data_IF_627039782597
#
_entry.id   IF_627039782597
#
_cell.length_a   1.000
_cell.length_b   1.000
_cell.length_c   1.000
_cell.angle_alpha   90.00
_cell.angle_beta   90.00
_cell.angle_gamma   90.00
#
_symmetry.space_group_name_H-M   'P 1'
#
loop_
_entity.id
_entity.type
_entity.pdbx_description
1 polymer ?
#
# COMPACT_ATOMS: atom_id res chain seq x y z
N UNK A 1 20.47 10.07 18.41
CA UNK A 1 19.76 9.97 20.10
C UNK A 1 19.81 9.24 20.98
N UNK A 2 20.78 9.25 21.76
CA UNK A 2 20.38 8.20 23.01
C UNK A 2 19.52 9.06 24.28
N UNK A 3 18.57 8.20 24.39
CA UNK A 3 17.72 8.15 25.62
C UNK A 3 18.34 7.82 26.35
N UNK A 4 18.45 8.02 27.76
CA UNK A 4 18.44 7.05 28.94
C UNK A 4 17.27 6.83 29.46
N UNK A 5 17.12 5.61 29.63
CA UNK A 5 16.03 4.73 30.25
C UNK A 5 16.41 4.45 31.05
N UNK A 6 16.03 4.27 32.57
CA UNK A 6 16.12 3.75 33.45
C UNK A 6 17.78 3.57 33.66
N UNK A 7 18.50 4.12 33.40
CA UNK A 7 19.86 3.62 33.40
C UNK A 7 20.45 3.12 32.26
N UNK A 8 20.26 2.72 31.26
CA UNK A 8 20.29 1.90 29.91
C UNK A 8 20.23 3.37 28.64
N UNK A 9 21.93 3.04 28.18
CA UNK A 9 21.37 4.41 26.82
C UNK A 9 21.04 3.43 25.61
N UNK A 10 20.17 3.59 25.64
CA UNK A 10 19.12 3.02 24.01
C UNK A 10 19.67 4.06 23.19
N UNK A 11 19.91 3.44 22.16
CA UNK A 11 20.28 4.00 20.70
C UNK A 11 18.87 4.10 20.01
N UNK A 12 18.49 5.15 19.74
CA UNK A 12 16.84 5.52 18.86
C UNK A 12 17.74 5.52 17.31
N UNK A 13 17.39 4.75 16.40
CA UNK A 13 17.73 4.70 15.38
C UNK A 13 16.35 5.54 14.43
N UNK A 14 16.79 7.05 13.68
CA UNK A 14 15.71 6.89 12.50
C UNK A 14 15.54 6.33 11.69
N UNK A 15 14.12 5.86 11.41
CA UNK A 15 13.63 4.87 9.88
C UNK A 15 12.91 6.30 9.07
N UNK A 16 13.22 5.88 7.58
CA UNK A 16 12.60 6.40 7.01
C UNK A 16 11.15 5.81 6.40
N UNK A 17 10.60 5.04 7.53
CA UNK A 17 9.40 4.21 7.43
C UNK A 17 8.30 4.83 7.40
N UNK A 18 7.83 5.52 8.26
CA UNK A 18 6.86 6.42 8.93
C UNK A 18 6.77 7.51 7.64
N UNK A 19 8.04 8.41 7.55
CA UNK A 19 7.66 9.50 6.15
C UNK A 19 7.30 8.47 4.78
N UNK A 20 8.03 7.58 4.47
CA UNK A 20 7.56 7.01 3.17
C UNK A 20 6.36 6.20 3.26
N UNK A 21 5.75 5.78 3.96
CA UNK A 21 3.81 5.62 4.05
C UNK A 21 3.29 6.28 4.44
N UNK A 22 3.83 7.74 5.03
CA UNK A 22 3.02 8.61 4.69
C UNK A 22 2.87 9.79 3.81
N UNK A 23 3.69 9.32 2.70
CA UNK A 23 3.40 9.71 0.98
C UNK A 23 2.51 8.93 0.39
N UNK A 24 2.38 7.51 0.42
CA UNK A 24 1.51 6.70 -0.26
C UNK A 24 0.59 6.94 0.77
N UNK A 25 0.21 7.37 1.76
CA UNK A 25 -1.16 7.97 2.69
C UNK A 25 -1.64 8.91 1.51
N UNK A 26 -0.86 9.46 1.61
CA UNK A 26 -0.95 11.19 0.95
C UNK A 26 -1.91 10.77 -0.49
N UNK A 27 -1.05 9.99 -1.41
CA UNK A 27 -1.72 9.67 -2.63
C UNK A 27 -3.16 8.78 -2.90
N UNK A 28 -3.15 8.26 -1.62
CA UNK A 28 -4.79 7.59 -1.58
C UNK A 28 -5.74 8.67 -0.98
N UNK A 29 -5.49 9.62 -0.24
CA UNK A 29 -6.09 10.78 -0.11
C UNK A 29 -6.42 11.81 -1.43
N UNK A 30 -5.55 11.40 -1.96
CA UNK A 30 -5.97 12.64 -3.29
C UNK A 30 -6.25 11.61 -4.06
N UNK A 31 -6.65 10.73 -4.23
CA UNK A 31 -7.71 9.65 -5.23
C UNK A 31 -9.09 9.89 -4.68
N UNK A 32 -9.29 9.85 -3.53
CA UNK A 32 -10.13 10.00 -2.85
C UNK A 32 -10.99 11.79 -3.31
N UNK A 33 -9.93 12.20 -3.03
CA UNK A 33 -10.48 13.54 -3.36
C UNK A 33 -10.83 13.95 -4.81
N UNK A 34 -9.97 13.21 -5.74
CA UNK A 34 -10.59 13.30 -7.46
C UNK A 34 -11.73 12.51 -7.26
N UNK A 35 -12.59 11.04 -6.51
CA UNK A 35 -13.07 10.58 -6.81
C UNK A 35 -14.31 11.67 -6.21
N UNK A 36 -14.29 12.43 -5.35
CA UNK A 36 -15.31 13.35 -4.64
C UNK A 36 -15.78 14.42 -5.69
N UNK A 37 -14.84 14.98 -6.62
CA UNK A 37 -14.85 15.97 -7.15
C UNK A 37 -15.50 15.49 -8.34
N UNK A 38 -14.46 14.13 -9.52
CA UNK A 38 -16.14 13.42 -10.62
C UNK A 38 -17.27 13.19 -10.04
N UNK A 39 -17.27 12.81 -8.94
CA UNK A 39 -18.70 12.19 -8.35
C UNK A 39 -19.42 13.72 -8.31
N UNK A 40 -19.50 14.68 -7.40
CA UNK A 40 -20.27 15.72 -7.99
C UNK A 40 -20.32 16.45 -9.00
N UNK A 41 -19.41 16.38 -9.81
CA UNK A 41 -19.61 17.04 -10.99
C UNK A 41 -19.96 15.94 -12.03
N UNK A 42 -19.88 14.23 -12.20
CA UNK A 42 -20.48 13.64 -13.00
C UNK A 42 -21.51 12.49 -12.57
N UNK A 43 -21.90 12.75 -11.06
CA UNK A 43 -22.78 12.06 -10.60
C UNK A 43 -22.65 10.27 -10.62
N UNK A 44 -21.52 9.86 -10.60
CA UNK A 44 -20.90 8.57 -10.72
C UNK A 44 -21.03 7.75 -12.02
N UNK A 45 -20.69 8.99 -13.14
CA UNK A 45 -21.02 8.02 -14.42
C UNK A 45 -19.92 7.53 -14.58
N UNK A 46 -19.69 6.07 -15.16
CA UNK A 46 -17.94 5.40 -15.78
C UNK A 46 -17.37 6.52 -16.95
N UNK A 47 -16.46 7.43 -16.51
CA UNK A 47 -15.76 7.91 -17.32
C UNK A 47 -14.66 7.53 -17.96
N UNK A 48 -14.25 8.21 -19.50
CA UNK A 48 -13.22 7.12 -20.46
C UNK A 48 -12.20 7.88 -19.66
N UNK A 49 -10.81 6.90 -19.76
CA UNK A 49 -9.88 7.03 -19.25
C UNK A 49 -8.97 8.49 -19.57
N UNK A 50 -9.50 8.81 -20.99
CA UNK A 50 -9.15 9.94 -21.51
C UNK A 50 -9.73 11.43 -21.12
N UNK A 51 -10.77 10.96 -20.84
CA UNK A 51 -11.56 12.19 -19.50
C UNK A 51 -11.05 12.83 -18.20
N UNK A 52 -10.66 11.53 -18.00
CA UNK A 52 -9.97 11.36 -16.30
C UNK A 52 -8.34 12.14 -16.55
N UNK A 53 -7.50 11.53 -17.62
CA UNK A 53 -6.96 11.96 -17.44
C UNK A 53 -6.74 13.57 -17.99
N UNK A 54 -7.83 13.84 -18.97
CA UNK A 54 -7.80 15.09 -19.42
C UNK A 54 -8.01 16.37 -17.92
N UNK A 55 -8.91 16.11 -17.57
CA UNK A 55 -9.77 16.84 -16.08
C UNK A 55 -8.61 16.67 -14.55
N UNK A 56 -8.04 15.56 -14.57
CA UNK A 56 -7.53 14.89 -13.30
C UNK A 56 -6.10 14.76 -14.12
N UNK A 57 -5.01 15.88 -14.08
CA UNK A 57 -3.74 15.10 -14.70
C UNK A 57 -2.62 14.82 -13.56
N UNK A 58 -3.22 15.12 -12.84
CA UNK A 58 -2.62 14.49 -11.79
C UNK A 58 -2.65 12.81 -10.88
N UNK A 59 -3.72 12.58 -11.60
CA UNK A 59 -3.99 11.00 -11.58
C UNK A 59 -3.38 10.01 -11.79
N UNK A 60 -2.30 9.83 -12.90
CA UNK A 60 -0.93 8.96 -13.50
C UNK A 60 -0.21 9.03 -12.42
N UNK A 61 0.40 10.28 -12.13
CA UNK A 61 1.14 10.78 -10.63
C UNK A 61 1.22 9.92 -9.55
N UNK A 62 0.18 10.63 -9.50
CA UNK A 62 -0.65 9.41 -7.94
C UNK A 62 -0.37 8.22 -7.42
N UNK A 63 -0.11 7.38 -8.89
CA UNK A 63 0.48 5.80 -8.91
C UNK A 63 1.73 5.57 -9.03
N UNK A 64 2.03 6.12 -10.41
CA UNK A 64 3.62 6.27 -9.68
C UNK A 64 4.16 6.55 -8.58
N UNK A 65 3.97 7.93 -7.61
CA UNK A 65 4.17 7.97 -6.56
C UNK A 65 4.24 6.81 -5.45
N UNK A 66 2.57 6.16 -5.61
CA UNK A 66 2.32 5.88 -4.29
C UNK A 66 2.92 3.97 -4.67
N UNK A 67 3.27 3.63 -6.13
CA UNK A 67 3.52 2.34 -6.52
C UNK A 67 5.64 2.52 -5.80
N UNK A 68 6.21 3.81 -6.07
CA UNK A 68 7.70 3.82 -5.96
C UNK A 68 7.99 3.90 -4.45
N UNK A 69 7.27 4.83 -4.08
CA UNK A 69 7.53 4.81 -2.59
C UNK A 69 6.78 3.74 -1.36
N UNK A 70 5.81 3.61 -2.17
CA UNK A 70 5.13 1.72 -1.48
C UNK A 70 6.62 0.44 -1.65
N UNK A 71 7.58 0.34 -2.55
CA UNK A 71 8.80 -0.12 -2.86
C UNK A 71 9.60 0.12 -2.13
N UNK A 72 9.84 1.57 -1.56
CA UNK A 72 11.07 1.82 -0.90
C UNK A 72 10.51 2.01 0.79
N UNK A 73 9.73 2.36 0.73
CA UNK A 73 8.92 1.76 2.49
C UNK A 73 8.96 0.27 2.80
N UNK A 74 8.73 -0.67 1.97
CA UNK A 74 8.88 -1.76 2.22
C UNK A 74 10.86 -1.86 2.52
N UNK A 75 11.38 -1.29 1.51
CA UNK A 75 13.00 -1.53 1.43
C UNK A 75 13.19 -0.87 2.86
N UNK A 76 12.89 -0.28 3.11
CA UNK A 76 13.42 0.30 4.53
C UNK A 76 13.40 -0.23 5.82
N UNK A 77 12.19 -0.62 5.29
CA UNK A 77 11.35 -1.94 6.50
C UNK A 77 12.21 -3.36 6.65
N UNK A 78 12.40 -3.74 5.65
CA UNK A 78 12.68 -5.12 5.37
C UNK A 78 14.81 -4.59 5.96
N UNK A 79 15.10 -3.93 5.11
CA UNK A 79 16.63 -3.64 5.98
C UNK A 79 16.75 -3.20 7.56
N UNK A 80 15.55 -2.67 7.85
CA UNK A 80 15.67 -1.80 9.86
C UNK A 80 15.57 -3.45 10.20
N UNK A 81 14.44 -4.29 9.83
CA UNK A 81 14.24 -5.77 10.34
C UNK A 81 15.24 -6.60 10.34
N UNK A 82 15.80 -7.00 9.12
CA UNK A 82 17.20 -7.86 9.02
C UNK A 82 18.45 -7.39 10.36
N UNK A 83 18.27 -6.72 10.36
CA UNK A 83 19.14 -5.56 10.86
C UNK A 83 18.92 -5.89 12.39
N UNK A 84 17.95 -5.30 12.88
CA UNK A 84 17.80 -5.42 14.28
C UNK A 84 17.23 -7.11 14.78
N UNK A 85 16.64 -8.15 13.98
CA UNK A 85 16.41 -8.96 14.54
C UNK A 85 16.98 -10.25 14.35
N UNK A 86 18.16 -10.14 13.14
CA UNK A 86 18.65 -11.31 12.18
C UNK A 86 19.99 -10.54 12.41
N UNK A 87 20.93 -9.65 11.44
CA UNK A 87 21.94 -9.52 12.08
C UNK A 87 22.24 -8.14 10.43
N UNK A 88 23.17 -7.63 10.91
CA UNK A 88 23.87 -6.32 9.89
C UNK A 88 24.01 -7.52 8.54
N UNK A 89 24.97 -8.56 8.86
CA UNK A 89 25.57 -8.82 8.16
C UNK A 89 24.21 -9.61 6.75
N UNK A 90 23.42 -9.90 7.07
CA UNK A 90 22.49 -10.45 6.86
C UNK A 90 21.41 -9.09 5.77
N UNK A 91 21.19 -7.64 7.01
CA UNK A 91 21.20 -6.77 6.31
C UNK A 91 21.79 -6.05 4.98
N UNK A 92 22.72 -6.26 4.70
CA UNK A 92 23.84 -5.82 3.48
C UNK A 92 23.44 -6.77 2.85
N UNK A 93 23.31 -7.93 2.99
CA UNK A 93 23.62 -8.75 1.48
C UNK A 93 22.73 -8.10 0.06
N UNK A 94 23.32 -8.06 -0.82
CA UNK A 94 22.44 -7.46 -1.73
C UNK A 94 21.28 -8.95 -2.43
N UNK A 95 19.96 -8.41 -1.65
CA UNK A 95 18.96 -9.47 -2.57
C UNK A 95 17.90 -8.05 -2.85
N UNK A 96 17.26 -8.26 -3.29
CA UNK A 96 15.99 -7.71 -3.86
C UNK A 96 14.79 -7.76 -3.20
N UNK A 97 14.32 -6.49 -2.56
CA UNK A 97 13.05 -6.41 -1.92
C UNK A 97 11.96 -7.66 -1.95
N UNK A 98 11.35 -8.06 -2.67
CA UNK A 98 10.82 -9.13 -2.73
C UNK A 98 11.96 -10.49 -2.22
N UNK A 99 13.00 -10.41 -2.46
CA UNK A 99 13.64 -11.88 -1.57
C UNK A 99 14.13 -11.37 -0.62
N UNK A 100 14.47 -10.32 0.20
CA UNK A 100 14.01 -10.19 1.55
C UNK A 100 13.24 -9.99 2.22
N UNK A 101 11.83 -10.16 1.56
CA UNK A 101 10.78 -10.59 2.56
C UNK A 101 10.01 -12.01 2.28
N UNK A 102 10.72 -12.80 1.27
CA UNK A 102 11.02 -14.27 1.27
C UNK A 102 11.68 -15.00 2.27
N UNK A 103 13.03 -13.97 2.50
CA UNK A 103 13.97 -14.30 3.59
C UNK A 103 13.66 -14.63 4.90
N UNK A 104 13.22 -13.31 5.10
CA UNK A 104 12.22 -12.78 6.54
C UNK A 104 11.60 -13.66 6.72
N UNK A 105 10.31 -14.01 5.63
CA UNK A 105 9.35 -14.76 6.39
C UNK A 105 9.59 -16.63 6.31
N UNK A 106 10.54 -16.79 5.42
CA UNK A 106 10.64 -18.77 5.48
C UNK A 106 12.00 -18.89 6.24
N UNK A 107 12.98 -17.81 6.61
CA UNK A 107 14.32 -18.35 7.14
C UNK A 107 14.26 -17.54 8.69
N UNK A 108 13.82 -16.84 8.81
CA UNK A 108 13.65 -16.44 9.96
C UNK A 108 12.37 -16.51 10.86
N UNK A 109 11.02 -16.49 10.10
CA UNK A 109 9.82 -16.55 10.63
C UNK A 109 9.44 -18.18 10.80
N UNK A 110 10.29 -19.01 9.74
CA UNK A 110 9.65 -20.20 9.52
C UNK A 110 8.41 -20.49 8.61
N UNK A 111 7.93 -19.80 7.92
CA UNK A 111 6.48 -19.91 7.26
C UNK A 111 6.74 -20.68 5.84
N UNK A 112 5.88 -21.21 5.64
CA UNK A 112 5.68 -22.09 4.40
C UNK A 112 5.73 -20.95 3.15
N UNK A 113 6.46 -21.36 1.98
CA UNK A 113 6.20 -20.74 0.84
C UNK A 113 4.80 -20.35 0.05
N UNK A 114 3.99 -21.35 0.56
CA UNK A 114 2.88 -21.54 -0.02
C UNK A 114 2.32 -20.11 0.75
N UNK A 115 2.23 -20.39 1.64
CA UNK A 115 1.46 -19.13 2.21
C UNK A 115 1.68 -17.70 2.50
N UNK A 116 2.81 -17.25 1.57
CA UNK A 116 3.51 -15.91 1.56
C UNK A 116 3.49 -15.87 -0.32
N UNK A 117 3.22 -16.94 -0.47
CA UNK A 117 3.32 -16.94 -2.43
C UNK A 117 2.28 -15.66 -2.49
N UNK A 118 0.82 -15.42 -2.60
CA UNK A 118 0.19 -13.99 -3.49
C UNK A 118 0.87 -13.06 -2.93
N UNK A 119 1.00 -12.75 -1.45
CA UNK A 119 1.69 -11.49 -1.26
C UNK A 119 3.25 -11.84 -1.89
N UNK A 120 4.33 -12.59 -1.76
CA UNK A 120 5.32 -12.47 -3.07
C UNK A 120 5.36 -11.84 -4.44
N UNK A 121 4.15 -12.73 -4.61
CA UNK A 121 4.52 -12.09 -6.67
C UNK A 121 3.81 -10.70 -6.48
N UNK A 122 2.48 -10.33 -5.44
CA UNK A 122 2.36 -8.97 -5.78
C UNK A 122 4.03 -8.01 -5.81
N UNK A 123 4.64 -8.31 -4.33
CA UNK A 123 5.78 -7.76 -4.27
C UNK A 123 6.60 -7.96 -5.49
N UNK A 124 7.29 -8.80 -5.96
CA UNK A 124 8.17 -9.17 -7.34
C UNK A 124 7.52 -8.01 -8.14
N UNK A 125 6.24 -8.20 -8.51
CA UNK A 125 5.45 -6.98 -9.96
C UNK A 125 5.54 -5.57 -9.22
N UNK A 126 5.06 -5.22 -8.03
CA UNK A 126 5.86 -3.80 -7.45
C UNK A 126 7.45 -3.82 -7.61
N UNK A 127 8.32 -4.54 -7.30
CA UNK A 127 9.79 -4.24 -7.57
C UNK A 127 9.91 -4.26 -9.05
N UNK A 128 9.15 -4.71 -9.79
CA UNK A 128 9.29 -4.67 -11.36
C UNK A 128 9.19 -2.88 -11.94
N UNK A 129 7.69 -3.26 -11.67
CA UNK A 129 7.17 -1.28 -11.41
C UNK A 129 8.43 -0.11 -10.74
N UNK A 130 8.59 -0.68 -9.81
CA UNK A 130 9.89 0.75 -9.32
C UNK A 130 10.86 0.36 -10.08
N UNK A 131 11.74 -0.62 -10.63
CA UNK A 131 12.89 -0.45 -11.05
C UNK A 131 12.85 0.31 -12.97
N UNK A 132 11.47 -0.08 -13.21
CA UNK A 132 10.88 0.67 -14.48
C UNK A 132 11.11 2.01 -14.38
N UNK A 133 10.31 2.58 -13.40
CA UNK A 133 10.91 4.16 -13.41
C UNK A 133 11.59 4.82 -12.88
N UNK A 134 12.21 4.28 -11.90
CA UNK A 134 13.72 4.48 -11.24
C UNK A 134 14.33 4.35 -12.06
N UNK A 135 14.68 3.63 -13.07
CA UNK A 135 15.86 3.57 -14.09
C UNK A 135 15.34 4.10 -15.67
N UNK A 136 14.44 5.03 -15.49
CA UNK A 136 14.04 5.51 -16.54
C UNK A 136 14.27 4.74 -18.00
N UNK A 137 13.75 3.54 -18.19
CA UNK A 137 13.77 2.73 -19.20
C UNK A 137 13.07 2.84 -20.30
N UNK A 138 13.19 3.00 -21.19
CA UNK A 138 12.31 3.60 -22.40
C UNK A 138 12.04 2.03 -22.76
N UNK A 139 10.31 2.14 -22.71
CA UNK A 139 9.70 0.69 -23.48
C UNK A 139 9.23 1.24 -24.63
N UNK A 140 8.61 0.06 -25.27
CA UNK A 140 7.64 -0.33 -26.15
C UNK A 140 6.03 0.80 -25.60
N UNK A 141 5.57 1.66 -26.31
CA UNK A 141 4.42 2.13 -25.56
C UNK A 141 3.32 1.07 -24.60
N UNK A 142 2.81 0.20 -25.74
CA UNK A 142 2.13 -0.88 -24.86
C UNK A 142 2.22 -1.54 -23.37
N UNK A 143 3.77 -1.62 -23.37
CA UNK A 143 4.62 -1.98 -21.77
C UNK A 143 4.75 -0.88 -21.51
N UNK A 144 4.91 0.07 -21.28
CA UNK A 144 4.55 1.44 -21.02
C UNK A 144 3.41 1.70 -19.94
N UNK A 145 2.08 1.74 -20.62
CA UNK A 145 0.58 2.03 -20.69
C UNK A 145 0.77 0.33 -19.18
N UNK A 146 0.97 -0.34 -19.59
CA UNK A 146 1.18 -1.53 -19.08
C UNK A 146 1.73 -1.44 -17.11
N UNK A 147 2.60 -1.04 -17.22
CA UNK A 147 3.52 -0.41 -15.92
C UNK A 147 2.87 0.31 -15.55
N UNK A 148 2.42 1.46 -16.06
CA UNK A 148 1.75 2.81 -15.68
C UNK A 148 0.64 2.61 -14.27
N UNK A 149 -0.68 1.40 -15.19
CA UNK A 149 -1.76 1.35 -14.60
C UNK A 149 -1.77 0.23 -13.39
N UNK A 150 -0.19 -0.46 -13.17
CA UNK A 150 -0.20 -1.45 -12.30
C UNK A 150 -0.96 -1.49 -11.31
N UNK A 151 -0.93 -0.22 -10.32
CA UNK A 151 -1.21 -0.83 -8.70
C UNK A 151 -1.63 0.91 -8.84
N UNK A 152 -2.64 1.23 -8.35
CA UNK A 152 -3.24 2.28 -7.49
C UNK A 152 -2.81 2.50 -6.03
N UNK A 153 -3.11 3.40 -5.51
CA UNK A 153 -2.94 3.87 -4.25
C UNK A 153 -3.51 2.63 -3.06
N UNK A 154 -5.04 2.19 -3.61
CA UNK A 154 -5.96 1.36 -2.74
C UNK A 154 -5.00 -0.08 -2.58
N UNK A 155 -3.98 -0.30 -4.09
CA UNK A 155 -3.34 -1.67 -4.00
C UNK A 155 -2.10 -1.65 -3.45
N UNK A 156 -1.90 -0.36 -3.39
CA UNK A 156 -0.29 -0.13 -2.59
C UNK A 156 -0.46 -0.38 -1.19
N UNK A 157 -1.80 0.58 -0.65
CA UNK A 157 -1.51 0.69 0.66
C UNK A 157 -1.99 -0.89 1.29
N UNK A 158 -3.02 -1.99 0.35
CA UNK A 158 -3.01 -2.96 0.81
C UNK A 158 -1.62 -4.06 0.67
N UNK A 159 -0.70 -4.00 -0.21
CA UNK A 159 -0.15 -4.47 -0.24
C UNK A 159 1.13 -4.43 0.93
N UNK A 160 0.74 -3.26 1.30
CA UNK A 160 1.48 -2.86 2.81
C UNK A 160 1.16 -3.24 3.73
N UNK A 161 -0.24 -3.54 3.92
CA UNK A 161 -1.02 -4.22 4.95
C UNK A 161 -1.21 -5.82 5.12
N UNK A 162 -0.80 -6.21 3.96
CA UNK A 162 -0.45 -7.79 3.71
C UNK A 162 0.84 -7.97 4.24
N UNK A 163 1.86 -7.34 3.66
CA UNK A 163 2.84 -7.54 4.47
C UNK A 163 3.49 -7.34 5.73
N UNK A 164 2.92 -6.35 6.23
CA UNK A 164 2.93 -5.95 8.24
C UNK A 164 2.14 -6.72 8.67
N UNK A 165 0.89 -7.28 8.32
CA UNK A 165 0.00 -8.42 8.73
C UNK A 165 1.06 -9.41 9.00
N UNK A 166 1.63 -10.33 7.64
CA UNK A 166 2.51 -11.39 7.73
C UNK A 166 3.10 -11.37 8.88
N UNK A 167 4.17 -10.07 8.84
CA UNK A 167 5.38 -10.22 9.71
C UNK A 167 4.43 -10.11 11.15
N UNK A 168 3.85 -9.17 11.27
CA UNK A 168 3.16 -8.79 12.78
C UNK A 168 2.43 -10.10 13.66
N UNK A 169 1.96 -11.10 12.39
CA UNK A 169 1.05 -11.98 13.31
C UNK A 169 2.14 -13.55 13.44
N UNK A 170 3.44 -13.00 13.26
CA UNK A 170 4.53 -14.17 13.15
C UNK A 170 5.78 -13.77 14.12
N UNK A 171 5.48 -12.65 14.17
CA UNK A 171 6.38 -11.35 15.32
C UNK A 171 5.89 -10.35 16.12
N UNK A 172 5.08 -11.19 17.33
CA UNK A 172 4.60 -10.14 17.92
C UNK A 172 5.38 -9.27 18.52
N UNK A 173 6.84 -9.25 18.58
CA UNK A 173 7.86 -8.45 18.99
C UNK A 173 7.96 -7.15 18.07
N UNK A 174 7.67 -7.13 16.80
CA UNK A 174 7.81 -6.57 15.71
C UNK A 174 6.34 -4.87 15.80
N UNK A 175 7.09 -4.58 16.92
CA UNK A 175 5.81 -3.27 17.35
C UNK A 175 5.59 -2.45 15.90
N UNK A 176 6.90 -1.96 15.15
CA UNK A 176 6.62 -1.42 13.84
C UNK A 176 5.77 -1.77 12.83
N UNK A 177 5.84 -3.11 12.83
CA UNK A 177 4.76 -3.73 11.51
C UNK A 177 3.57 -3.72 12.05
N UNK A 178 2.93 -3.93 13.82
CA UNK A 178 1.88 -3.96 13.76
C UNK A 178 0.98 -2.18 14.05
N UNK A 179 2.11 -1.57 14.54
CA UNK A 179 1.47 -0.08 14.40
C UNK A 179 1.03 0.45 12.78
N UNK A 180 1.96 0.39 11.99
CA UNK A 180 2.16 0.63 10.56
C UNK A 180 0.80 -0.08 10.26
N UNK A 181 0.19 -1.50 10.31
CA UNK A 181 -0.88 -2.23 9.31
C UNK A 181 -2.08 -1.25 10.15
N UNK A 182 -1.92 -1.43 11.73
CA UNK A 182 -2.90 -0.15 12.43
C UNK A 182 -3.44 1.26 11.56
N UNK A 183 -2.30 1.74 11.59
CA UNK A 183 -2.17 2.92 10.71
C UNK A 183 -3.01 2.99 9.96
N UNK A 184 -2.54 2.35 8.52
CA UNK A 184 -3.03 1.49 7.43
C UNK A 184 -4.47 1.16 7.21
N UNK A 185 -5.19 -0.02 8.12
CA UNK A 185 -6.31 -0.44 7.64
C UNK A 185 -7.33 0.73 8.78
N UNK A 186 -6.72 1.95 9.64
CA UNK A 186 -7.74 2.96 9.70
C UNK A 186 -8.11 3.65 8.76
N UNK A 187 -6.77 3.79 7.62
CA UNK A 187 -6.77 5.05 6.39
C UNK A 187 -7.38 4.42 5.28
N UNK A 188 -7.91 2.82 5.13
CA UNK A 188 -8.66 2.05 4.35
C UNK A 188 -10.06 2.30 5.04
N UNK A 189 -10.31 2.07 6.50
CA UNK A 189 -11.71 2.43 6.83
C UNK A 189 -12.05 3.79 6.54
N UNK A 190 -11.45 4.62 7.05
CA UNK A 190 -11.68 6.01 6.66
C UNK A 190 -12.18 6.37 5.28
N UNK A 191 -11.38 5.99 4.47
CA UNK A 191 -11.72 6.03 2.47
C UNK A 191 -12.52 5.34 2.46
N UNK A 192 -13.38 4.15 3.02
CA UNK A 192 -14.13 3.61 2.65
C UNK A 192 -15.62 4.25 3.05
N UNK A 193 -15.53 4.64 4.54
CA UNK A 193 -16.65 5.38 4.95
C UNK A 193 -16.69 6.53 4.25
N UNK A 194 -16.10 7.14 3.52
CA UNK A 194 -16.27 8.20 3.19
C UNK A 194 -16.53 8.45 1.81
N UNK A 195 -16.33 7.16 1.00
CA UNK A 195 -17.22 6.85 -0.26
C UNK A 195 -18.37 6.20 0.09
N UNK A 196 -18.79 5.30 0.80
CA UNK A 196 -20.59 5.60 1.42
C UNK A 196 -20.73 6.22 1.53
N UNK A 197 -21.00 7.31 2.21
CA UNK A 197 -21.00 8.26 2.62
C UNK A 197 -22.12 9.23 0.84
N UNK A 198 -21.50 9.39 0.54
CA UNK A 198 -21.43 9.88 -0.75
C UNK A 198 -22.22 8.98 -2.29
N UNK A 199 -22.27 7.71 -1.89
CA UNK A 199 -23.28 6.49 -2.51
C UNK A 199 -24.68 6.94 -2.15
N UNK A 200 -25.68 6.92 -3.00
CA UNK A 200 -27.19 7.41 -2.43
C UNK A 200 -27.36 5.90 -1.98
N UNK A 201 -27.97 5.87 -0.57
CA UNK A 201 -28.69 4.84 0.33
C UNK A 201 -29.38 4.49 -0.43
N UNK A 202 -29.39 3.27 -1.41
CA UNK A 202 -30.34 2.48 -1.63
C UNK A 202 -31.60 2.44 -0.85
N UNK A 203 -32.49 2.97 -0.96
CA UNK A 203 -33.87 2.81 -0.18
C UNK A 203 -34.21 1.77 -0.64
N UNK A 204 -34.55 0.97 0.14
CA UNK A 204 -34.98 -0.82 0.26
C UNK A 204 -35.98 -0.33 -0.77
N UNK A 205 -36.60 -0.98 -1.94
CA UNK A 205 -37.62 -0.76 -2.58
C UNK A 205 -38.89 -1.51 -1.41
N UNK A 206 -39.35 -1.05 -0.47
CA UNK A 206 -40.22 -2.05 0.36
C UNK A 206 -41.37 -2.12 -0.88
N UNK A 207 -41.78 -3.99 -1.67
CA UNK A 207 -43.01 -3.93 -1.67
C UNK A 207 -44.03 -3.38 -1.10
N UNK A 208 -44.64 -2.58 -2.49
CA UNK A 208 -45.85 -2.21 -2.10
C UNK A 208 -47.01 -3.02 -2.33
N UNK A 209 -47.57 -3.48 -0.86
CA UNK A 209 -48.36 -4.33 -1.31
C UNK A 209 -49.64 -3.77 -1.68
N UNK A 210 -49.96 -3.67 -2.84
CA UNK A 210 -51.37 -4.02 -3.41
C UNK A 210 -52.38 -4.59 -2.71
N UNK A 211 -52.83 -4.01 -1.88
CA UNK A 211 -54.35 -4.44 -1.71
C UNK A 211 -55.45 -4.13 -2.75
N UNK A 212 -55.32 -5.41 -3.61
CA UNK A 212 -56.84 -5.66 -4.12
C UNK A 212 -57.87 -6.60 -2.60
N UNK A 213 -58.47 -5.43 -2.71
CA UNK A 213 -59.93 -5.39 -1.98
C UNK A 213 -60.75 -5.35 -3.23
N UNK A 214 -61.85 -6.24 -3.70
CA UNK A 214 -63.33 -6.56 -4.54
C UNK A 214 -63.12 -7.05 -5.53
#
# INVERSE_FOLDING_TARGET
MLIDRDGEIIQIRASALGDLVKVVVLQQYGKLDDFKERYNKYGGEDLSKELIESEWPNWTSRWIIAQTFTAMALEAFYYDYLQNEVSKTQADKKRSPPERFKFICINHLGLEFKNIKPCFEKLVNLNATRTHWVHNKSAVFDSYEKVRDFFSPDECIQILIDVFSIISCNDETCLVARETMSILKQVQANVVSEVESMLPHNKSMQPTANASAD
#
